data_IF_945615483473
#
_entry.id   IF_945615483473
#
_cell.length_a   1.000
_cell.length_b   1.000
_cell.length_c   1.000
_cell.angle_alpha   90.00
_cell.angle_beta   90.00
_cell.angle_gamma   90.00
#
_symmetry.space_group_name_H-M   'P 1'
#
loop_
_entity.id
_entity.type
_entity.pdbx_description
1 polymer ?
#
# COMPACT_ATOMS: atom_id res chain seq x y z
N UNK A 1 -13.35 -20.49 5.20
CA UNK A 1 -12.25 -20.49 4.37
C UNK A 1 -12.00 -20.45 3.35
N UNK A 2 -12.84 -21.71 2.15
CA UNK A 2 -12.48 -21.17 0.94
C UNK A 2 -12.22 -19.96 0.39
N UNK A 3 -13.55 -19.23 0.63
CA UNK A 3 -13.04 -17.59 -0.45
C UNK A 3 -11.96 -17.18 0.05
N UNK A 4 -11.35 -17.01 1.02
CA UNK A 4 -9.85 -16.50 1.27
C UNK A 4 -8.87 -17.62 0.41
N UNK A 5 -8.87 -18.36 0.77
CA UNK A 5 -8.14 -19.74 -0.41
C UNK A 5 -8.39 -19.79 -1.63
N UNK A 6 -9.18 -19.16 -2.33
CA UNK A 6 -9.67 -18.55 -3.68
C UNK A 6 -8.77 -17.06 -4.21
N UNK A 7 -9.03 -16.36 -3.21
CA UNK A 7 -8.25 -14.85 -3.48
C UNK A 7 -7.37 -15.12 -3.28
N UNK A 8 -6.10 -15.83 -2.34
CA UNK A 8 -4.85 -15.92 -2.29
C UNK A 8 -4.44 -16.98 -3.60
N UNK A 9 -4.99 -17.82 -4.45
CA UNK A 9 -4.91 -18.66 -5.00
C UNK A 9 -5.05 -17.69 -6.37
N UNK A 10 -6.03 -17.41 -6.66
CA UNK A 10 -5.87 -16.15 -7.76
C UNK A 10 -4.94 -14.80 -7.52
N UNK A 11 -4.78 -14.43 -6.39
CA UNK A 11 -3.56 -13.27 -6.53
C UNK A 11 -2.35 -13.95 -7.01
N UNK A 12 -2.10 -15.48 -6.33
CA UNK A 12 -1.01 -15.85 -7.19
C UNK A 12 -0.19 -16.33 -8.62
N UNK A 13 -1.23 -16.68 -8.63
CA UNK A 13 -1.50 -16.77 -10.61
C UNK A 13 -1.43 -15.34 -11.51
N UNK A 14 -1.61 -14.31 -10.73
CA UNK A 14 -0.98 -13.43 -11.45
C UNK A 14 0.44 -13.09 -11.09
N UNK A 15 1.40 -13.37 -10.24
CA UNK A 15 3.07 -13.34 -10.65
C UNK A 15 3.49 -14.21 -11.46
N UNK A 16 2.47 -15.14 -12.01
CA UNK A 16 3.08 -16.27 -13.05
C UNK A 16 2.75 -15.33 -14.63
N UNK A 17 2.00 -14.58 -14.69
CA UNK A 17 1.80 -13.47 -15.97
C UNK A 17 3.09 -12.66 -16.15
N UNK A 18 3.52 -12.25 -17.35
CA UNK A 18 4.35 -11.80 -17.79
C UNK A 18 3.97 -9.95 -17.77
N UNK A 19 2.68 -10.31 -18.14
CA UNK A 19 2.35 -8.99 -18.23
C UNK A 19 1.56 -8.50 -17.32
N UNK A 20 1.30 -9.00 -15.94
CA UNK A 20 0.81 -8.70 -14.33
C UNK A 20 2.38 -8.19 -13.89
N UNK A 21 3.51 -8.63 -14.11
CA UNK A 21 4.65 -8.31 -13.43
C UNK A 21 5.52 -6.99 -14.30
N UNK A 22 4.93 -6.67 -15.00
CA UNK A 22 5.46 -5.89 -15.99
C UNK A 22 4.41 -4.41 -15.14
N UNK A 23 3.35 -4.89 -15.16
CA UNK A 23 2.38 -3.46 -14.76
C UNK A 23 2.91 -3.28 -13.22
N UNK A 24 3.00 -4.14 -12.82
CA UNK A 24 3.15 -4.37 -10.98
C UNK A 24 4.68 -3.32 -11.26
N UNK A 25 5.99 -3.78 -11.66
CA UNK A 25 7.17 -3.30 -11.95
C UNK A 25 6.93 -1.53 -12.41
N UNK A 26 6.33 -1.34 -13.25
CA UNK A 26 6.06 0.16 -13.72
C UNK A 26 5.01 0.82 -12.81
N UNK A 27 4.28 0.31 -12.04
CA UNK A 27 3.73 0.67 -10.70
C UNK A 27 4.43 1.08 -10.08
N UNK A 28 5.43 0.07 -9.63
CA UNK A 28 6.41 0.21 -8.56
C UNK A 28 7.65 1.90 -8.95
N UNK A 29 7.73 1.53 -10.04
CA UNK A 29 8.93 2.91 -10.27
C UNK A 29 8.19 4.20 -10.62
N UNK A 30 6.57 4.38 -10.67
CA UNK A 30 5.79 5.38 -10.51
C UNK A 30 5.88 5.65 -9.09
N UNK A 31 5.92 4.81 -7.94
CA UNK A 31 5.97 4.91 -6.36
C UNK A 31 6.93 4.96 -5.82
N UNK A 32 8.09 4.77 -6.23
CA UNK A 32 9.68 5.57 -6.17
C UNK A 32 9.78 6.80 -6.43
N UNK A 33 9.57 7.05 -7.31
CA UNK A 33 9.27 8.41 -8.09
C UNK A 33 8.33 9.35 -7.38
N UNK A 34 7.29 8.82 -7.04
CA UNK A 34 6.18 9.78 -6.26
C UNK A 34 6.20 9.58 -4.78
N UNK A 35 7.01 8.72 -4.15
CA UNK A 35 8.00 8.80 -3.01
C UNK A 35 8.53 9.36 -2.92
N UNK A 36 9.83 9.71 -4.01
CA UNK A 36 10.66 11.11 -3.77
C UNK A 36 9.84 12.08 -3.87
N UNK A 37 8.58 12.88 -4.56
CA UNK A 37 8.34 14.00 -4.46
C UNK A 37 7.57 14.38 -2.65
N UNK A 38 8.18 14.38 -1.82
CA UNK A 38 7.82 15.22 -0.34
C UNK A 38 7.49 16.16 -0.37
N UNK A 39 6.53 16.40 -0.45
CA UNK A 39 5.44 18.11 0.40
C UNK A 39 5.26 18.18 1.47
N UNK A 40 6.56 18.98 2.46
CA UNK A 40 6.52 19.50 3.90
C UNK A 40 5.13 20.42 3.85
N UNK A 41 4.50 19.42 5.06
CA UNK A 41 3.62 21.13 5.29
C UNK A 41 4.12 21.00 7.07
N UNK A 42 4.64 22.19 7.13
CA UNK A 42 5.30 22.43 8.30
C UNK A 42 6.64 21.37 8.47
N UNK A 43 7.28 21.23 9.96
CA UNK A 43 8.13 20.46 10.10
C UNK A 43 7.80 18.96 10.50
N UNK A 44 6.27 19.06 10.93
CA UNK A 44 6.16 17.56 11.20
C UNK A 44 5.33 16.69 10.15
N UNK A 45 4.76 17.47 9.26
CA UNK A 45 3.98 16.83 7.74
C UNK A 45 4.28 16.95 6.98
N UNK A 46 4.60 15.24 6.58
CA UNK A 46 5.44 14.95 5.45
C UNK A 46 4.19 14.64 4.80
N UNK A 47 3.76 14.09 3.50
CA UNK A 47 3.03 13.73 2.87
C UNK A 47 3.34 13.21 1.50
N UNK A 48 3.24 12.02 1.28
CA UNK A 48 3.87 11.14 0.12
C UNK A 48 2.95 10.68 -1.08
N UNK A 49 3.08 10.76 -1.70
CA UNK A 49 1.71 10.20 -3.04
C UNK A 49 2.37 8.63 -3.48
N UNK A 50 3.49 8.43 -2.91
CA UNK A 50 3.97 6.87 -3.04
C UNK A 50 1.81 5.73 -2.72
N UNK A 51 1.41 5.95 -2.48
CA UNK A 51 0.22 4.86 -1.85
C UNK A 51 -0.55 4.96 -2.49
N UNK A 52 -0.88 5.68 -3.70
CA UNK A 52 -1.60 5.91 -4.80
C UNK A 52 -1.50 4.11 -5.48
N UNK A 53 -0.06 4.49 -6.18
CA UNK A 53 0.32 3.11 -7.16
C UNK A 53 0.57 2.06 -6.23
N UNK A 54 0.56 1.91 -4.75
CA UNK A 54 0.77 0.93 -4.23
C UNK A 54 -0.63 0.55 -4.00
N UNK A 55 -1.23 1.06 -3.68
CA UNK A 55 -2.51 0.80 -3.08
C UNK A 55 -3.66 0.65 -4.82
N UNK A 56 -3.13 0.84 -5.88
CA UNK A 56 -3.34 0.44 -7.34
C UNK A 56 -3.35 -1.17 -7.34
N UNK A 57 -1.68 -1.47 -7.07
CA UNK A 57 -1.16 -3.03 -7.13
C UNK A 57 -1.72 -3.20 -6.11
N UNK A 58 -2.05 -3.49 -5.00
CA UNK A 58 -2.79 -4.41 -4.06
C UNK A 58 -4.42 -4.41 -4.71
N UNK A 59 -4.95 -3.41 -4.66
CA UNK A 59 -6.41 -3.17 -5.68
C UNK A 59 -6.61 -4.15 -6.49
N UNK A 60 -5.83 -4.53 -7.77
CA UNK A 60 -5.45 -4.99 -8.67
C UNK A 60 -5.32 -6.34 -9.26
N UNK A 61 -4.11 -7.03 -8.09
CA UNK A 61 -3.29 -8.13 -8.02
C UNK A 61 -3.57 -8.61 -6.99
N UNK A 62 -4.38 -7.88 -5.90
CA UNK A 62 -4.49 -9.17 -4.59
C UNK A 62 -3.63 -9.21 -3.71
N UNK A 63 -3.78 -10.03 -2.57
CA UNK A 63 -2.66 -9.82 -1.54
C UNK A 63 -1.97 -10.90 -1.61
N UNK A 64 -1.52 -11.88 -2.16
CA UNK A 64 -0.21 -12.61 -2.13
C UNK A 64 0.89 -11.58 -3.21
N UNK A 65 0.29 -11.33 -4.32
CA UNK A 65 1.16 -10.11 -5.01
C UNK A 65 1.50 -8.79 -4.63
N UNK A 66 0.66 -8.55 -3.58
CA UNK A 66 0.53 -6.82 -2.16
C UNK A 66 1.56 -7.19 -1.81
N UNK A 67 1.58 -8.49 -1.28
CA UNK A 67 2.49 -9.04 -0.26
C UNK A 67 4.08 -8.78 -0.58
N UNK A 68 4.16 -9.97 -2.12
CA UNK A 68 5.65 -10.00 -2.44
C UNK A 68 6.24 -8.45 -2.76
N UNK A 69 5.21 -7.62 -3.65
CA UNK A 69 5.32 -6.33 -4.18
C UNK A 69 5.71 -5.16 -2.84
N UNK A 70 4.62 -5.47 -1.47
CA UNK A 70 5.30 -4.51 -0.47
C UNK A 70 6.67 -4.67 0.34
N UNK A 71 7.05 -5.86 0.10
CA UNK A 71 8.41 -6.52 0.68
C UNK A 71 9.68 -5.96 -0.59
N UNK A 72 9.41 -5.96 -1.27
CA UNK A 72 9.93 -5.92 -2.92
C UNK A 72 10.73 -4.30 -2.54
N UNK A 73 9.08 -3.54 -2.70
CA UNK A 73 9.39 -2.16 -2.55
C UNK A 73 10.02 -1.27 -1.06
N UNK A 74 9.83 -2.20 0.14
CA UNK A 74 10.64 -1.70 0.64
C UNK A 74 12.06 -1.89 0.56
N UNK A 75 12.91 -2.63 0.36
CA UNK A 75 14.14 -3.19 -0.18
C UNK A 75 14.28 -2.16 -1.04
N UNK A 76 13.96 -1.95 -2.28
CA UNK A 76 14.17 -1.19 -3.36
C UNK A 76 14.27 0.07 -2.82
N UNK A 77 13.02 0.81 -2.06
CA UNK A 77 13.32 2.06 -1.71
C UNK A 77 14.35 2.28 -1.08
N UNK A 78 14.58 1.41 -0.13
CA UNK A 78 15.73 1.84 0.63
C UNK A 78 17.26 2.01 -0.36
N UNK A 79 17.52 0.74 -1.09
CA UNK A 79 18.63 0.79 -2.11
C UNK A 79 18.60 2.26 -2.84
N UNK A 80 17.32 2.57 -3.25
CA UNK A 80 17.54 4.24 -4.05
C UNK A 80 17.50 5.26 -3.38
N UNK A 81 17.18 5.12 -1.72
CA UNK A 81 16.99 6.29 -1.18
C UNK A 81 17.37 5.99 0.60
N UNK A 82 18.69 5.47 0.97
CA UNK A 82 18.65 4.68 1.87
C UNK A 82 18.66 6.33 3.09
N UNK A 83 16.97 6.34 3.52
CA UNK A 83 16.88 7.46 4.57
C UNK A 83 16.73 6.35 5.74
N UNK A 84 17.15 6.78 6.77
CA UNK A 84 17.48 5.82 7.93
C UNK A 84 17.97 4.57 7.94
N UNK A 85 17.79 3.91 8.80
CA UNK A 85 18.46 2.79 9.05
C UNK A 85 16.97 1.48 8.38
N UNK A 86 18.12 0.32 7.95
CA UNK A 86 17.07 -0.58 7.16
C UNK A 86 16.83 -1.87 8.19
N UNK A 87 15.53 -1.88 8.40
CA UNK A 87 15.29 -2.74 9.80
C UNK A 87 13.78 -3.61 9.38
N UNK A 88 13.89 -5.21 9.46
CA UNK A 88 13.06 -5.60 8.66
C UNK A 88 11.93 -6.18 9.08
N UNK A 89 11.43 -5.22 10.63
CA UNK A 89 10.31 -5.02 10.92
C UNK A 89 9.28 -4.09 9.98
N UNK A 90 10.08 -3.34 9.67
CA UNK A 90 9.26 -2.20 8.64
C UNK A 90 9.09 -3.25 7.36
N UNK A 91 9.73 -4.09 6.86
CA UNK A 91 9.35 -4.62 5.52
C UNK A 91 8.35 -5.56 5.81
N UNK A 92 8.24 -6.34 7.22
CA UNK A 92 7.47 -6.99 7.80
C UNK A 92 5.81 -5.82 7.64
N UNK A 93 5.96 -4.84 8.20
CA UNK A 93 5.17 -3.79 8.39
C UNK A 93 4.04 -3.66 6.48
N UNK A 94 5.39 -3.16 5.64
CA UNK A 94 5.08 -3.47 4.39
C UNK A 94 4.12 -4.39 3.64
N UNK A 95 4.50 -6.08 4.02
CA UNK A 95 4.31 -7.27 3.70
C UNK A 95 2.73 -7.11 4.18
N UNK A 96 2.28 -6.79 5.37
CA UNK A 96 1.29 -6.68 5.97
C UNK A 96 0.42 -5.89 5.62
N UNK A 97 0.81 -4.51 5.11
CA UNK A 97 -0.20 -3.50 4.05
C UNK A 97 -0.35 -4.18 2.97
N UNK A 98 0.24 -5.10 2.04
CA UNK A 98 -0.35 -5.82 1.05
C UNK A 98 -1.34 -6.56 1.20
N UNK A 99 -1.26 -7.48 2.05
CA UNK A 99 -1.86 -8.84 2.57
C UNK A 99 -3.67 -8.11 2.82
N UNK A 100 -3.40 -7.01 3.67
CA UNK A 100 -4.65 -6.31 3.86
C UNK A 100 -5.43 -5.09 3.19
N UNK A 101 -4.62 -4.63 2.55
CA UNK A 101 -5.62 -4.13 1.40
C UNK A 101 -5.81 -5.05 0.31
N UNK A 102 -5.07 -5.92 0.26
CA UNK A 102 -5.38 -6.92 -1.00
C UNK A 102 -6.51 -8.01 -0.85
N UNK A 103 -7.20 -7.89 0.54
CA UNK A 103 -7.64 -8.35 1.16
C UNK A 103 -9.48 -7.91 1.06
N UNK A 104 -9.13 -6.61 1.53
CA UNK A 104 -10.08 -5.81 1.75
C UNK A 104 -10.68 -5.50 0.16
N UNK A 105 -9.79 -4.83 -0.98
CA UNK A 105 -10.19 -4.36 -2.17
C UNK A 105 -9.53 -4.90 -3.17
N UNK A 106 -9.72 -6.55 -3.28
CA UNK A 106 -8.99 -7.44 -4.47
C UNK A 106 -10.69 -8.07 -4.75
N UNK A 107 -10.44 -8.05 -6.11
CA UNK A 107 -12.08 -8.65 -7.10
C UNK A 107 -13.58 -8.18 -6.44
N UNK A 108 -13.34 -7.12 -5.87
CA UNK A 108 -14.20 -6.43 -4.85
C UNK A 108 -14.73 -4.89 -5.51
N UNK A 109 -15.88 -4.57 -5.63
CA UNK A 109 -16.49 -3.22 -6.45
C UNK A 109 -15.93 -2.06 -5.63
N UNK A 110 -15.32 -1.23 -6.03
CA UNK A 110 -14.64 0.02 -5.83
C UNK A 110 -16.25 1.13 -4.88
N UNK A 111 -15.80 1.14 -3.42
CA UNK A 111 -16.49 1.64 -2.47
C UNK A 111 -15.62 2.63 -1.45
N UNK A 112 -16.08 3.68 -1.22
CA UNK A 112 -15.83 4.64 0.06
C UNK A 112 -15.40 4.20 0.57
N UNK A 113 -16.42 3.16 1.16
CA UNK A 113 -16.66 2.80 2.53
C UNK A 113 -15.35 1.64 2.85
N UNK A 114 -15.32 1.09 1.57
CA UNK A 114 -14.51 -0.46 1.98
C UNK A 114 -12.65 0.33 1.47
N UNK A 115 -12.69 1.29 1.20
CA UNK A 115 -11.53 2.22 1.26
C UNK A 115 -11.13 2.46 2.39
N UNK A 116 -12.23 3.14 2.94
CA UNK A 116 -11.95 3.86 4.25
C UNK A 116 -11.15 2.85 5.30
N UNK A 117 -12.35 1.68 5.27
CA UNK A 117 -11.73 0.64 6.22
C UNK A 117 -10.29 0.25 6.07
N UNK A 118 -10.18 -0.13 4.57
CA UNK A 118 -8.45 -0.59 4.58
C UNK A 118 -7.75 0.58 5.21
N UNK A 119 -7.91 1.69 4.77
CA UNK A 119 -6.88 2.61 5.48
C UNK A 119 -7.10 3.18 6.86
N UNK A 120 -8.03 2.68 7.49
CA UNK A 120 -7.86 2.72 8.94
C UNK A 120 -7.85 1.10 10.16
N UNK A 121 -7.93 0.01 9.24
CA UNK A 121 -7.17 -0.66 9.60
C UNK A 121 -5.63 -0.34 9.27
N UNK A 122 -4.84 -0.33 8.25
CA UNK A 122 -3.91 0.26 7.66
C UNK A 122 -2.80 1.75 8.90
N UNK A 123 -4.07 2.44 9.44
CA UNK A 123 -3.56 3.35 10.30
C UNK A 123 -3.36 3.09 11.44
N UNK A 124 -4.49 2.20 11.96
CA UNK A 124 -4.45 1.31 13.19
C UNK A 124 -3.36 0.79 13.77
N UNK A 125 -3.20 -0.69 12.88
CA UNK A 125 -2.52 -1.32 13.24
C UNK A 125 -0.93 -1.57 13.05
N UNK A 126 -1.15 -1.03 11.36
CA UNK A 126 0.43 -0.84 10.79
C UNK A 126 1.29 0.61 11.12
N UNK A 127 0.51 1.57 10.81
CA UNK A 127 1.02 3.17 10.84
C UNK A 127 1.08 3.08 12.14
N UNK A 128 0.28 3.32 13.39
CA UNK A 128 0.08 3.60 14.36
C UNK A 128 0.94 2.31 15.64
N UNK A 129 0.51 1.52 15.47
CA UNK A 129 1.31 0.34 16.40
C UNK A 129 2.69 -0.71 16.04
N UNK A 130 2.72 -1.25 14.78
CA UNK A 130 3.93 -1.78 14.50
C UNK A 130 4.64 -0.68 13.68
N UNK A 131 4.90 0.19 13.42
CA UNK A 131 5.95 1.17 12.52
C UNK A 131 6.05 1.62 14.34
N UNK A 132 5.14 2.28 14.87
CA UNK A 132 5.92 3.28 16.08
C UNK A 132 6.73 2.38 17.05
N UNK A 133 6.27 0.38 17.02
CA UNK A 133 7.04 -0.36 17.57
C UNK A 133 8.49 -0.48 17.08
N UNK A 134 8.19 -0.60 15.93
CA UNK A 134 9.64 -0.20 15.31
C UNK A 134 10.80 0.68 15.09
N UNK A 135 10.63 1.68 15.15
CA UNK A 135 10.66 3.18 15.82
C UNK A 135 11.17 3.13 16.93
N UNK A 136 10.74 2.34 18.25
CA UNK A 136 10.99 2.88 19.38
C UNK A 136 12.11 1.68 19.61
N UNK A 137 13.02 0.38 18.85
CA UNK A 137 13.05 -0.16 19.04
C UNK A 137 14.27 0.36 17.99
N UNK A 138 14.42 1.14 17.67
CA UNK A 138 15.58 1.64 16.45
C UNK A 138 16.08 2.68 17.23
N UNK A 139 15.43 3.69 17.97
CA UNK A 139 15.96 5.03 18.39
C UNK A 139 16.13 5.07 19.84
N UNK A 140 15.38 4.17 20.62
CA UNK A 140 15.41 3.64 22.17
C UNK A 140 14.69 5.11 22.87
N UNK A 141 13.67 5.58 21.80
CA UNK A 141 12.99 6.48 22.63
C UNK A 141 11.42 5.78 23.13
N UNK A 142 10.47 6.54 24.22
CA UNK A 142 9.37 5.90 24.46
C UNK A 142 8.22 5.74 23.60
N UNK A 143 7.47 4.73 23.66
CA UNK A 143 6.16 4.45 22.66
C UNK A 143 5.29 5.44 22.64
N UNK A 144 5.47 6.07 23.78
CA UNK A 144 4.21 6.80 24.46
C UNK A 144 4.73 8.06 23.77
N UNK A 145 5.75 8.47 23.10
CA UNK A 145 6.06 9.98 23.36
C UNK A 145 5.92 9.91 21.71
N UNK A 146 6.17 9.02 20.57
CA UNK A 146 6.23 8.90 19.22
C UNK A 146 4.61 8.83 18.97
N UNK A 147 3.57 7.92 19.33
CA UNK A 147 2.27 7.70 19.36
C UNK A 147 1.36 8.96 19.31
N UNK A 148 1.82 10.48 19.22
CA UNK A 148 0.47 10.95 19.39
C UNK A 148 0.56 12.18 18.00
N UNK A 149 1.88 12.77 17.70
CA UNK A 149 1.95 12.49 15.99
C UNK A 149 2.09 11.83 15.06
N UNK A 150 2.20 10.45 15.32
CA UNK A 150 1.90 9.10 14.50
C UNK A 150 0.04 9.44 14.48
N UNK A 151 -0.63 9.24 15.05
CA UNK A 151 -2.24 9.27 15.09
C UNK A 151 -2.78 10.38 14.58
N UNK A 152 -2.51 11.64 15.22
CA UNK A 152 -2.44 13.24 14.20
C UNK A 152 -2.15 13.43 13.03
N UNK A 153 -0.93 12.33 12.16
CA UNK A 153 -0.26 12.09 11.18
C UNK A 153 -1.24 11.30 10.48
N UNK A 154 -1.74 9.88 10.77
CA UNK A 154 -2.96 8.93 10.46
C UNK A 154 -4.31 9.75 10.47
N UNK A 155 -4.48 10.33 11.33
CA UNK A 155 -6.36 11.18 11.09
C UNK A 155 -6.12 12.22 10.29
N UNK A 156 -5.03 12.62 9.75
CA UNK A 156 -5.35 13.89 8.76
C UNK A 156 -4.91 13.45 7.38
N UNK A 157 -4.22 12.13 7.21
CA UNK A 157 -3.95 11.65 5.82
C UNK A 157 -5.45 10.61 5.31
N UNK A 158 -5.82 9.87 6.78
CA UNK A 158 -7.02 9.19 6.76
C UNK A 158 -8.05 9.47 5.17
N UNK A 159 -8.74 10.55 5.41
CA UNK A 159 -9.47 11.09 4.42
C UNK A 159 -9.03 11.69 3.45
N UNK A 160 -7.37 12.00 3.46
CA UNK A 160 -7.06 12.44 1.94
C UNK A 160 -6.72 11.17 1.30
N UNK A 161 -6.09 10.33 1.91
CA UNK A 161 -5.51 8.94 1.37
C UNK A 161 -6.95 8.38 0.49
N UNK A 162 -8.18 8.21 1.38
CA UNK A 162 -9.10 7.48 0.71
C UNK A 162 -9.93 8.35 -0.32
N UNK A 163 -9.99 9.38 -0.12
CA UNK A 163 -11.08 10.20 -1.39
C UNK A 163 -9.85 10.46 -3.33
N UNK A 164 -8.65 10.38 -2.55
CA UNK A 164 -7.50 10.33 -3.53
C UNK A 164 -7.81 8.43 -4.22
N UNK A 165 -7.45 7.79 -3.61
CA UNK A 165 -7.34 6.35 -3.74
C UNK A 165 -9.07 5.99 -3.83
N UNK A 166 -10.18 6.64 -3.92
CA UNK A 166 -11.41 6.30 -5.25
C UNK A 166 -11.51 7.23 -6.15
N UNK A 167 -11.21 8.19 -5.88
CA UNK A 167 -11.57 9.08 -7.18
C UNK A 167 -10.62 8.40 -8.25
N UNK A 168 -9.10 8.21 -8.01
CA UNK A 168 -8.24 7.65 -9.06
C UNK A 168 -8.62 6.11 -9.43
N UNK A 169 -9.26 4.99 -8.61
CA UNK A 169 -9.93 3.95 -8.90
C UNK A 169 -11.14 3.53 -9.86
N UNK A 170 -11.60 4.64 -8.99
CA UNK A 170 -13.10 5.41 -9.94
C UNK A 170 -12.97 5.74 -11.48
N UNK A 171 -12.31 6.62 -10.90
CA UNK A 171 -11.98 7.43 -13.25
C UNK A 171 -11.20 6.17 -14.05
N UNK A 172 -9.94 5.02 -13.19
CA UNK A 172 -9.29 4.12 -13.80
C UNK A 172 -10.64 3.26 -14.57
N UNK A 173 -11.61 2.46 -13.83
CA UNK A 173 -12.74 1.69 -14.04
C UNK A 173 -13.85 2.35 -14.82
N UNK A 174 -13.71 3.76 -15.21
CA UNK A 174 -15.14 4.75 -16.02
C UNK A 174 -14.14 4.46 -17.12
N UNK A 175 -12.55 4.97 -17.07
CA UNK A 175 -11.75 4.75 -18.65
C UNK A 175 -11.97 3.46 -19.37
N UNK A 176 -11.91 2.66 -18.45
CA UNK A 176 -12.20 0.66 -18.99
C UNK A 176 -10.55 0.57 -19.15
N UNK A 177 -9.64 1.47 -18.65
CA UNK A 177 -8.41 0.82 -18.85
C UNK A 177 -8.04 0.04 -17.74
N UNK A 178 -8.92 -0.16 -16.99
CA UNK A 178 -8.92 -1.43 -15.45
C UNK A 178 -8.73 -3.06 -16.75
N UNK A 179 -10.22 -2.67 -17.51
CA UNK A 179 -10.85 -3.43 -18.11
C UNK A 179 -9.62 -4.18 -19.38
N UNK A 180 -9.07 -3.19 -19.92
CA UNK A 180 -8.11 -3.41 -20.99
C UNK A 180 -6.68 -4.22 -19.97
N UNK A 181 -6.08 -3.46 -19.20
CA UNK A 181 -5.35 -3.94 -18.64
C UNK A 181 -5.34 -5.29 -18.17
N UNK A 182 -6.49 -5.45 -17.22
CA UNK A 182 -6.56 -6.63 -16.54
C UNK A 182 -7.50 -8.16 -17.79
N UNK A 183 -7.76 -7.64 -18.72
CA UNK A 183 -8.20 -8.54 -19.70
C UNK A 183 -7.87 -9.98 -19.44
N UNK A 184 -8.43 -10.71 -18.94
CA UNK A 184 -8.62 -12.24 -18.80
C UNK A 184 -9.02 -12.37 -19.99
N UNK A 185 -8.13 -12.65 -21.30
CA UNK A 185 -8.64 -13.55 -22.22
C UNK A 185 -9.28 -15.06 -21.57
N UNK A 186 -10.45 -14.64 -21.57
CA UNK A 186 -11.51 -16.23 -21.65
C UNK A 186 -11.51 -15.91 -23.26
N UNK A 187 -10.67 -16.35 -24.05
CA UNK A 187 -10.53 -17.44 -25.22
C UNK A 187 -9.53 -18.49 -24.56
#
# INVERSE_FOLDING_TARGET
MKHFITLFTASSKELKKIRSITLISMLGAISIILGSLTIMIGDFLKINFNFLPNNLVFYLFGPVVGAVYGATMDILTFIVRPTGTFFFGFTLSAILTGIIYGIVLYNKPVSLRRIFFANLIHMVFISVLLNTYWLTLLIGQGFLILLPIRILKGIIMLPIETLLLYTVINRLEASGILNNLLRRKSH
#
